data_IF_871444001946
#
_entry.id   IF_871444001946
#
_cell.length_a   1.000
_cell.length_b   1.000
_cell.length_c   1.000
_cell.angle_alpha   90.00
_cell.angle_beta   90.00
_cell.angle_gamma   90.00
#
_symmetry.space_group_name_H-M   'P 1'
#
loop_
_entity.id
_entity.type
_entity.pdbx_description
1 polymer ?
#
# COMPACT_ATOMS: atom_id res chain seq x y z
N UNK A 1 1.99 10.14 17.09
CA UNK A 1 2.11 9.28 16.60
C UNK A 1 3.37 8.54 17.46
N UNK A 2 3.08 7.12 17.67
CA UNK A 2 4.37 6.74 18.32
C UNK A 2 5.12 5.77 17.01
N UNK A 3 6.49 5.63 17.74
CA UNK A 3 7.36 5.11 16.82
C UNK A 3 7.76 3.81 17.46
N UNK A 4 8.23 2.99 16.78
CA UNK A 4 8.69 1.64 17.33
C UNK A 4 10.16 1.42 16.50
N UNK A 5 11.50 0.97 16.97
CA UNK A 5 12.38 0.94 16.28
C UNK A 5 12.46 -0.70 16.28
N UNK A 6 12.56 -0.73 14.64
CA UNK A 6 12.53 -2.24 14.11
C UNK A 6 13.82 -3.04 15.14
N UNK A 7 14.64 -2.80 15.32
CA UNK A 7 15.88 -3.79 15.94
C UNK A 7 15.68 -3.48 17.67
N UNK A 8 15.50 -2.65 18.47
CA UNK A 8 15.60 -2.81 19.87
C UNK A 8 13.98 -2.77 20.47
N UNK A 9 13.40 -2.55 19.63
CA UNK A 9 12.03 -2.58 20.07
C UNK A 9 11.22 -1.40 20.87
N UNK A 10 12.48 -0.17 21.04
CA UNK A 10 11.99 0.79 22.14
C UNK A 10 10.99 1.71 21.48
N UNK A 11 9.76 2.01 22.13
CA UNK A 11 9.13 2.86 21.56
C UNK A 11 9.62 4.57 21.58
N UNK A 12 9.00 5.24 21.16
CA UNK A 12 9.45 6.61 20.66
C UNK A 12 7.78 7.51 20.74
N UNK A 13 7.85 8.56 21.55
CA UNK A 13 6.62 9.20 21.08
C UNK A 13 6.79 10.15 19.79
N UNK A 14 8.01 9.88 19.49
CA UNK A 14 7.86 10.94 17.87
C UNK A 14 8.79 10.24 17.16
N UNK A 15 8.89 9.85 15.91
CA UNK A 15 10.04 9.40 14.66
C UNK A 15 10.84 10.34 14.88
N UNK A 16 12.39 9.71 15.00
CA UNK A 16 13.40 10.22 14.86
C UNK A 16 13.85 11.38 13.47
N UNK A 17 14.31 12.58 13.71
CA UNK A 17 14.38 13.04 12.32
C UNK A 17 15.81 12.94 11.65
N UNK A 18 16.41 12.24 12.05
CA UNK A 18 17.53 11.93 11.46
C UNK A 18 17.78 10.18 11.34
N UNK A 19 16.83 9.52 11.42
CA UNK A 19 16.22 7.81 11.61
C UNK A 19 17.10 7.44 12.71
N UNK A 20 17.70 7.47 13.17
CA UNK A 20 18.70 6.87 14.52
C UNK A 20 17.84 6.50 15.89
N UNK A 21 18.12 5.61 15.86
CA UNK A 21 17.22 5.16 17.26
C UNK A 21 18.16 5.78 18.88
N UNK A 22 17.54 6.54 19.83
CA UNK A 22 17.80 7.41 21.15
C UNK A 22 18.55 6.09 21.89
N UNK A 23 18.08 4.84 21.84
CA UNK A 23 18.44 4.06 23.26
C UNK A 23 19.42 2.81 22.20
N UNK A 24 19.46 2.35 20.77
CA UNK A 24 20.29 1.69 20.20
C UNK A 24 21.21 1.90 19.71
N UNK A 25 20.96 3.63 19.25
CA UNK A 25 21.68 4.15 18.16
C UNK A 25 22.30 3.62 16.66
N UNK A 26 21.35 2.96 16.69
CA UNK A 26 21.09 2.24 15.48
C UNK A 26 20.58 3.30 14.24
N UNK A 27 20.84 3.32 12.83
CA UNK A 27 20.13 3.81 11.88
C UNK A 27 18.82 2.80 11.50
N UNK A 28 17.75 3.72 10.97
CA UNK A 28 16.65 2.97 10.50
C UNK A 28 15.69 3.82 9.51
N UNK A 29 15.24 2.81 8.65
CA UNK A 29 14.19 3.48 7.18
C UNK A 29 13.11 3.18 7.80
N UNK A 30 13.08 1.75 8.60
CA UNK A 30 11.59 1.16 8.90
C UNK A 30 11.01 1.05 9.68
N UNK A 31 11.19 2.12 10.41
CA UNK A 31 10.25 2.37 11.46
C UNK A 31 8.72 2.14 11.57
N UNK A 32 8.55 1.41 12.55
CA UNK A 32 7.00 0.81 12.99
C UNK A 32 6.17 1.79 13.16
N UNK A 33 5.28 2.77 12.66
CA UNK A 33 4.36 4.06 12.89
C UNK A 33 3.00 3.57 13.20
N UNK A 34 2.97 3.53 14.59
CA UNK A 34 1.55 3.74 15.34
C UNK A 34 0.51 4.94 14.66
N UNK A 35 0.58 5.35 13.62
CA UNK A 35 -0.95 5.77 13.19
C UNK A 35 -1.91 5.37 12.28
N UNK A 36 -2.79 4.64 12.67
CA UNK A 36 -4.15 4.35 12.34
C UNK A 36 -4.85 5.54 10.94
N UNK A 37 -4.93 6.68 11.94
CA UNK A 37 -5.83 7.38 11.05
C UNK A 37 -5.13 7.16 9.89
N UNK A 38 -4.03 7.87 9.72
CA UNK A 38 -2.68 8.15 8.14
C UNK A 38 -2.70 6.88 7.87
N UNK A 39 -2.98 5.77 8.15
CA UNK A 39 -2.98 4.29 7.72
C UNK A 39 -4.30 4.26 6.72
N UNK A 40 -5.31 4.20 7.61
CA UNK A 40 -6.57 4.38 6.98
C UNK A 40 -6.86 5.28 5.62
N UNK A 41 -6.15 6.61 5.91
CA UNK A 41 -5.95 7.60 5.16
C UNK A 41 -5.62 7.38 3.53
N UNK A 42 -4.53 7.11 3.96
CA UNK A 42 -3.48 6.19 2.60
C UNK A 42 -3.87 5.07 2.15
N UNK A 43 -4.48 4.46 2.73
CA UNK A 43 -4.95 2.52 2.61
C UNK A 43 -6.45 2.80 1.22
N UNK A 44 -7.85 4.04 1.74
CA UNK A 44 -8.20 4.40 1.55
C UNK A 44 -8.12 5.02 0.17
N UNK A 45 -7.23 5.93 -0.34
CA UNK A 45 -6.37 6.60 -1.27
C UNK A 45 -6.01 5.35 -2.20
N UNK A 46 -5.27 4.83 -1.93
CA UNK A 46 -5.27 3.70 -2.64
C UNK A 46 -6.08 2.66 -3.69
N UNK A 47 -7.09 2.18 -2.42
CA UNK A 47 -8.24 1.77 -2.93
C UNK A 47 -8.41 2.76 -4.52
N UNK A 48 -8.65 3.94 -4.22
CA UNK A 48 -9.68 5.13 -5.19
C UNK A 48 -8.44 4.66 -6.22
N UNK A 49 -7.34 4.80 -6.34
CA UNK A 49 -6.31 4.41 -7.28
C UNK A 49 -6.82 2.74 -7.98
N UNK A 50 -6.58 1.96 -7.22
CA UNK A 50 -6.99 0.51 -7.67
C UNK A 50 -8.30 1.01 -8.37
N UNK A 51 -9.03 1.47 -7.82
CA UNK A 51 -10.71 1.59 -9.11
C UNK A 51 -10.64 2.09 -9.84
N UNK A 52 -9.60 3.23 -10.05
CA UNK A 52 -8.99 3.78 -11.47
C UNK A 52 -8.57 3.02 -12.44
N UNK A 53 -7.87 2.14 -12.04
CA UNK A 53 -6.81 1.31 -12.48
C UNK A 53 -8.11 -0.19 -13.00
N UNK A 54 -8.64 -0.29 -12.12
CA UNK A 54 -9.54 -1.11 -12.61
C UNK A 54 -10.50 -1.09 -13.82
N UNK A 55 -10.96 0.30 -13.76
CA UNK A 55 -11.92 1.22 -14.83
C UNK A 55 -10.88 1.26 -16.16
N UNK A 56 -9.92 1.41 -15.90
CA UNK A 56 -9.35 2.17 -17.65
C UNK A 56 -8.17 0.90 -17.88
N UNK A 57 -8.15 -0.45 -17.21
CA UNK A 57 -7.69 -1.97 -17.91
C UNK A 57 -9.01 -2.42 -18.49
N UNK A 58 -10.58 -1.97 -17.43
CA UNK A 58 -11.86 -2.79 -17.61
C UNK A 58 -12.18 -2.02 -19.44
N UNK A 59 -12.15 -0.93 -19.78
CA UNK A 59 -12.06 0.01 -20.77
C UNK A 59 -11.20 -0.80 -21.85
N UNK A 60 -10.02 -1.03 -21.47
CA UNK A 60 -8.72 -1.32 -22.44
C UNK A 60 -9.84 -2.93 -22.72
N UNK A 61 -9.80 -3.92 -21.72
CA UNK A 61 -10.25 -5.36 -22.41
C UNK A 61 -11.32 -4.80 -23.26
N UNK A 62 -12.56 -4.17 -23.00
CA UNK A 62 -13.37 -3.93 -23.83
C UNK A 62 -13.76 -3.30 -25.06
N UNK A 63 -12.64 -2.53 -25.42
CA UNK A 63 -12.25 -2.11 -26.35
C UNK A 63 -11.30 -3.53 -27.52
N UNK A 64 -10.30 -4.29 -26.95
CA UNK A 64 -9.76 -5.39 -27.13
C UNK A 64 -10.78 -6.51 -27.88
N UNK A 65 -11.67 -6.62 -26.99
CA UNK A 65 -12.81 -7.53 -27.11
C UNK A 65 -13.70 -7.13 -28.57
N UNK A 66 -14.57 -6.27 -28.06
CA UNK A 66 -15.60 -5.61 -28.82
C UNK A 66 -14.59 -4.82 -29.86
N UNK A 67 -13.98 -4.11 -30.16
CA UNK A 67 -13.31 -3.98 -31.24
C UNK A 67 -12.46 -4.26 -32.64
N UNK A 68 -12.39 -5.72 -31.44
CA UNK A 68 -10.84 -6.82 -32.31
C UNK A 68 -9.60 -5.92 -32.74
N UNK A 69 -8.86 -5.33 -31.36
CA UNK A 69 -7.99 -4.59 -31.91
C UNK A 69 -6.79 -5.65 -31.17
N UNK A 70 -6.53 -5.55 -31.92
CA UNK A 70 -4.77 -6.49 -32.09
C UNK A 70 -3.64 -5.52 -31.34
N UNK A 71 -3.76 -4.64 -30.71
CA UNK A 71 -3.02 -3.99 -30.02
C UNK A 71 -2.32 -4.57 -28.78
N UNK A 72 -1.22 -4.58 -28.61
CA UNK A 72 -0.93 -5.40 -27.53
C UNK A 72 -0.23 -4.18 -26.00
N UNK A 73 -0.63 -3.41 -26.72
CA UNK A 73 -0.62 -2.37 -25.59
C UNK A 73 -1.88 -2.58 -25.14
N UNK A 74 -3.02 -2.52 -25.20
CA UNK A 74 -4.47 -2.27 -24.62
C UNK A 74 -4.68 -3.67 -24.19
N UNK A 75 -3.84 -4.94 -24.62
CA UNK A 75 -3.68 -6.09 -23.85
C UNK A 75 -3.08 -6.24 -22.18
N UNK A 76 -1.93 -5.89 -23.00
CA UNK A 76 -1.20 -5.55 -21.72
C UNK A 76 -1.90 -4.85 -20.63
N UNK A 77 -2.61 -3.48 -21.13
CA UNK A 77 -3.30 -3.09 -19.67
C UNK A 77 -4.08 -3.42 -19.27
N UNK A 78 -4.63 -4.25 -20.43
CA UNK A 78 -6.42 -5.01 -19.54
C UNK A 78 -5.31 -5.98 -18.32
N UNK A 79 -4.28 -6.40 -18.17
CA UNK A 79 -3.88 -7.65 -17.47
C UNK A 79 -3.90 -7.03 -16.13
N UNK A 80 -4.18 -5.34 -15.99
CA UNK A 80 -3.92 -4.91 -14.79
C UNK A 80 -4.98 -5.11 -13.86
N UNK A 81 -6.14 -5.62 -14.45
CA UNK A 81 -7.37 -5.90 -13.64
C UNK A 81 -6.97 -6.63 -12.23
N UNK A 82 -6.22 -7.61 -13.03
CA UNK A 82 -5.84 -8.62 -11.76
C UNK A 82 -5.17 -8.02 -10.42
N UNK A 83 -3.70 -6.94 -10.87
CA UNK A 83 -3.30 -6.90 -9.58
C UNK A 83 -4.34 -5.82 -9.35
N UNK A 84 -5.02 -4.67 -9.77
CA UNK A 84 -5.37 -3.90 -9.00
C UNK A 84 -7.01 -4.31 -8.02
N UNK A 85 -7.64 -5.39 -8.83
CA UNK A 85 -8.59 -6.12 -7.43
C UNK A 85 -7.57 -6.38 -6.32
N UNK A 86 -6.79 -7.27 -6.51
CA UNK A 86 -6.22 -7.78 -5.54
C UNK A 86 -5.33 -7.06 -4.37
N UNK A 87 -4.82 -5.86 -4.70
CA UNK A 87 -4.79 -4.99 -3.85
C UNK A 87 -5.99 -4.17 -3.39
N UNK A 88 -6.89 -3.87 -4.16
CA UNK A 88 -8.25 -3.03 -3.52
C UNK A 88 -8.24 -4.26 -2.15
N UNK A 89 -8.25 -5.32 -2.57
CA UNK A 89 -9.30 -6.11 -1.70
C UNK A 89 -8.29 -6.72 -0.36
N UNK A 90 -6.80 -6.09 -0.75
CA UNK A 90 -5.94 -6.46 0.46
C UNK A 90 -6.14 -5.19 1.29
N UNK A 91 -6.39 -3.80 0.44
CA UNK A 91 -6.34 -2.59 1.16
C UNK A 91 -8.19 -2.26 1.98
N UNK A 92 -8.73 -2.84 1.54
CA UNK A 92 -10.11 -2.96 1.98
C UNK A 92 -9.82 -3.88 3.28
N UNK A 93 -9.67 -5.05 3.43
CA UNK A 93 -9.16 -6.09 4.53
C UNK A 93 -8.55 -5.15 5.64
N UNK A 94 -7.48 -4.37 5.20
CA UNK A 94 -6.66 -3.87 6.06
C UNK A 94 -7.02 -2.71 6.93
N UNK A 95 -8.33 -1.99 6.14
CA UNK A 95 -8.52 -0.91 7.19
C UNK A 95 -10.11 -1.90 7.60
N UNK A 96 -10.65 -2.89 7.80
CA UNK A 96 -11.99 -3.28 8.00
C UNK A 96 -11.19 -4.05 9.59
N UNK A 97 -10.13 -4.36 9.76
CA UNK A 97 -9.56 -4.76 10.98
C UNK A 97 -8.21 -4.16 11.88
N UNK A 98 -8.80 -3.30 12.10
CA UNK A 98 -8.40 -2.04 13.44
C UNK A 98 -7.67 -3.16 14.71
N UNK A 99 -8.22 -4.19 14.78
CA UNK A 99 -7.72 -5.21 15.86
C UNK A 99 -6.84 -5.89 15.37
N UNK A 100 -6.08 -6.03 14.21
CA UNK A 100 -4.77 -6.82 13.80
C UNK A 100 -3.96 -5.27 13.64
N UNK A 101 -3.88 -3.85 13.75
CA UNK A 101 -3.28 -3.22 13.55
C UNK A 101 -2.12 -3.16 14.46
N UNK A 102 -0.68 -2.98 13.81
CA UNK A 102 0.64 -3.55 14.72
C UNK A 102 1.50 -2.30 14.92
N UNK A 103 0.67 -1.17 13.95
CA UNK A 103 2.08 0.25 13.54
C UNK A 103 1.83 -0.22 11.83
N UNK A 104 2.50 0.65 11.19
CA UNK A 104 2.99 0.18 9.52
C UNK A 104 4.04 0.99 9.44
N UNK A 105 4.82 0.16 8.54
CA UNK A 105 6.00 0.96 7.82
C UNK A 105 5.69 1.85 6.84
N UNK A 106 6.70 2.40 5.99
CA UNK A 106 6.52 3.33 4.80
C UNK A 106 6.55 2.11 3.68
N UNK A 107 6.87 0.87 3.61
CA UNK A 107 6.36 -0.25 2.97
C UNK A 107 4.85 -0.66 2.59
N UNK A 108 4.63 -0.44 3.73
CA UNK A 108 2.82 -0.81 4.08
C UNK A 108 2.42 0.01 3.70
N UNK A 109 2.57 1.43 3.23
CA UNK A 109 1.77 2.29 2.47
C UNK A 109 1.94 2.18 1.06
N UNK A 110 2.99 1.04 0.28
CA UNK A 110 2.64 0.83 -1.29
C UNK A 110 1.15 0.06 -1.53
N UNK A 111 0.92 0.13 -2.97
CA UNK A 111 -0.31 -0.19 -3.71
C UNK A 111 0.03 -1.83 -4.39
N UNK A 112 1.62 -1.61 -5.13
CA UNK A 112 1.74 -2.68 -5.66
C UNK A 112 2.83 -3.05 -5.45
N UNK A 113 3.88 -3.37 -4.18
CA UNK A 113 4.36 -4.63 -3.85
C UNK A 113 3.58 -5.18 -3.18
N UNK A 114 3.57 -6.82 -3.40
CA UNK A 114 2.67 -7.71 -1.95
C UNK A 114 3.69 -7.66 -0.86
N UNK A 115 3.10 -6.93 0.10
CA UNK A 115 4.31 -7.56 1.30
C UNK A 115 3.31 -9.34 1.20
N UNK A 116 4.53 -10.18 1.04
CA UNK A 116 4.68 -11.74 1.66
C UNK A 116 5.47 -11.41 2.46
#
# INVERSE_FOLDING_TARGET
>A
MKARCPECESDTETLPHTGVCPTCHEFSNDWIIDDWAQFVKMKKFLMWCDVGMFVMASLSLGFCLFLSSDDLVLWLVSLAIIPASLSFHSNYRAVKRPDKYQGHTSKDLSSWIPLI
#
